data_IF_518239032972
#
_entry.id   IF_518239032972
#
_cell.length_a   1.000
_cell.length_b   1.000
_cell.length_c   1.000
_cell.angle_alpha   90.00
_cell.angle_beta   90.00
_cell.angle_gamma   90.00
#
_symmetry.space_group_name_H-M   'P 1'
#
loop_
_entity.id
_entity.type
_entity.pdbx_description
1 polymer ?
#
# COMPACT_ATOMS: atom_id res chain seq x y z
N UNK A 1 17.99 20.23 13.68
CA UNK A 1 18.76 18.61 13.12
C UNK A 1 19.07 18.75 11.85
N UNK A 2 20.11 17.76 11.98
CA UNK A 2 19.77 17.14 10.08
C UNK A 2 18.20 16.91 9.36
N UNK A 3 17.64 16.53 8.52
CA UNK A 3 16.56 16.08 8.43
C UNK A 3 16.35 14.82 8.56
N UNK A 4 15.18 14.09 9.14
CA UNK A 4 15.45 12.78 8.59
C UNK A 4 15.03 12.56 6.87
N UNK A 5 15.92 11.16 6.35
CA UNK A 5 15.57 11.36 4.86
C UNK A 5 14.40 9.97 4.84
N UNK A 6 13.75 10.39 3.92
CA UNK A 6 12.57 9.34 3.14
C UNK A 6 12.47 9.28 2.10
N UNK A 7 12.67 7.47 1.84
CA UNK A 7 12.24 6.95 0.62
C UNK A 7 10.91 6.76 0.28
N UNK A 8 10.13 6.59 -0.49
CA UNK A 8 8.31 6.91 -0.92
C UNK A 8 8.48 6.29 -2.10
N UNK A 9 7.77 5.10 -2.41
CA UNK A 9 7.57 4.30 -3.58
C UNK A 9 5.97 4.31 -3.92
N UNK A 10 5.92 5.13 -5.25
CA UNK A 10 4.52 4.97 -5.68
C UNK A 10 4.09 6.70 -5.72
N UNK A 11 4.38 7.33 -5.53
CA UNK A 11 4.02 8.71 -5.13
C UNK A 11 3.26 9.20 -6.09
N UNK A 12 2.89 8.98 -7.29
CA UNK A 12 2.17 9.94 -8.75
C UNK A 12 0.93 10.23 -8.54
N UNK A 13 0.11 9.46 -7.32
CA UNK A 13 -1.02 9.66 -6.79
C UNK A 13 -1.21 8.85 -5.77
N UNK A 14 -2.74 9.51 -5.21
CA UNK A 14 -3.25 8.42 -3.87
C UNK A 14 -2.15 8.40 -2.59
N UNK A 15 -2.05 7.97 -2.01
CA UNK A 15 -1.40 7.58 -0.85
C UNK A 15 -0.19 7.81 -0.58
N UNK A 16 0.39 7.58 -1.80
CA UNK A 16 2.02 8.05 -1.56
C UNK A 16 2.37 9.28 -1.89
N UNK A 17 1.44 10.17 -3.10
CA UNK A 17 2.00 11.14 -2.86
C UNK A 17 1.50 12.33 -1.78
N UNK A 18 -0.10 11.61 -1.29
CA UNK A 18 -0.19 12.47 0.04
C UNK A 18 0.66 12.42 1.13
N UNK A 19 0.94 10.94 1.79
CA UNK A 19 2.64 11.18 2.38
C UNK A 19 3.78 11.56 1.62
N UNK A 20 4.14 11.90 0.76
CA UNK A 20 5.47 12.65 0.28
C UNK A 20 5.03 14.09 0.40
N UNK A 21 4.03 14.74 0.12
CA UNK A 21 3.59 15.74 0.04
C UNK A 21 3.48 16.30 1.55
N UNK A 22 2.58 15.65 2.33
CA UNK A 22 2.45 15.64 3.73
C UNK A 22 3.60 16.04 4.47
N UNK A 23 4.67 14.66 4.06
CA UNK A 23 5.95 14.93 4.88
C UNK A 23 7.04 16.43 4.60
N UNK A 24 6.44 16.46 3.16
CA UNK A 24 7.76 17.48 2.40
C UNK A 24 7.07 18.81 2.74
N UNK A 25 6.27 19.26 2.80
CA UNK A 25 5.07 20.54 2.95
C UNK A 25 4.33 21.09 4.52
N UNK A 26 3.97 19.66 5.52
CA UNK A 26 2.92 20.27 6.33
C UNK A 26 3.46 19.57 7.76
N UNK A 27 4.65 18.88 7.74
CA UNK A 27 4.92 18.46 8.58
C UNK A 27 5.86 19.66 9.38
N UNK A 28 6.05 19.51 10.64
CA UNK A 28 6.62 20.46 12.04
C UNK A 28 8.47 20.10 12.09
N UNK A 29 8.80 18.51 11.85
CA UNK A 29 9.46 18.06 11.39
C UNK A 29 10.52 18.50 9.93
N UNK A 30 11.65 18.30 10.57
CA UNK A 30 12.65 18.40 9.23
C UNK A 30 12.76 17.08 8.47
N UNK A 31 12.07 16.80 7.10
CA UNK A 31 11.88 15.44 6.27
C UNK A 31 13.03 16.02 4.77
N UNK A 32 13.56 15.20 4.68
CA UNK A 32 13.93 15.14 3.28
C UNK A 32 13.77 13.75 2.35
N UNK A 33 12.30 14.34 1.64
CA UNK A 33 11.35 13.63 0.79
C UNK A 33 12.26 12.95 -0.26
N UNK A 34 12.82 11.88 -0.53
CA UNK A 34 12.65 10.81 -2.29
C UNK A 34 11.30 10.13 -2.51
N UNK A 35 10.49 11.03 -3.50
CA UNK A 35 9.19 10.69 -3.66
C UNK A 35 9.40 9.92 -5.24
N UNK A 36 8.92 8.36 -5.40
CA UNK A 36 9.21 8.19 -6.52
C UNK A 36 7.86 7.82 -7.88
N UNK A 37 8.04 8.08 -8.75
CA UNK A 37 7.34 7.41 -9.80
C UNK A 37 7.46 6.39 -10.70
N UNK A 38 6.62 5.66 -11.44
CA UNK A 38 7.26 4.79 -12.12
C UNK A 38 7.30 5.60 -13.43
N UNK A 39 7.16 6.33 -13.76
CA UNK A 39 7.65 7.08 -14.69
C UNK A 39 7.41 8.83 -14.67
N UNK A 40 8.69 9.03 -14.94
CA UNK A 40 8.68 10.77 -14.87
C UNK A 40 7.55 11.35 -15.45
N UNK A 41 6.56 10.99 -16.18
CA UNK A 41 6.16 11.83 -17.08
C UNK A 41 4.64 11.68 -16.28
N UNK A 42 4.43 10.98 -15.41
CA UNK A 42 3.30 10.57 -14.11
C UNK A 42 3.51 11.58 -12.69
N UNK A 43 4.87 12.56 -13.16
CA UNK A 43 4.66 13.30 -11.53
C UNK A 43 3.91 14.83 -11.71
N UNK A 44 3.16 14.86 -12.49
CA UNK A 44 2.54 16.09 -12.86
C UNK A 44 1.54 16.76 -11.11
N UNK A 45 1.09 15.47 -10.62
CA UNK A 45 -0.20 15.76 -9.59
C UNK A 45 0.73 16.12 -8.77
N UNK A 46 1.80 15.40 -7.89
CA UNK A 46 2.99 15.32 -7.24
C UNK A 46 3.66 16.53 -7.32
N UNK A 47 4.13 16.86 -7.79
CA UNK A 47 4.88 18.45 -8.55
C UNK A 47 4.16 19.43 -8.33
N UNK A 48 3.04 19.55 -9.18
CA UNK A 48 2.19 20.76 -8.45
C UNK A 48 1.52 20.50 -7.11
N UNK A 49 0.98 19.42 -6.28
CA UNK A 49 0.78 19.81 -5.18
C UNK A 49 2.12 19.34 -4.04
N UNK A 50 3.22 19.40 -4.47
CA UNK A 50 4.20 19.80 -3.20
C UNK A 50 5.13 21.15 -3.80
N UNK A 51 4.71 21.83 -5.15
CA UNK A 51 4.97 23.12 -5.15
C UNK A 51 6.49 23.54 -4.67
N UNK A 52 6.81 25.00 -3.74
CA UNK A 52 8.07 24.86 -3.58
C UNK A 52 8.53 23.94 -3.06
N UNK A 53 8.37 23.13 -2.76
CA UNK A 53 8.96 22.04 -2.27
C UNK A 53 9.46 21.00 -3.07
N UNK A 54 9.06 21.15 -4.19
CA UNK A 54 10.15 20.46 -5.06
C UNK A 54 11.35 20.78 -5.47
N UNK A 55 12.26 20.35 -5.54
CA UNK A 55 13.95 20.12 -5.32
C UNK A 55 14.65 20.94 -3.94
N UNK A 56 13.98 21.09 -3.27
CA UNK A 56 14.22 21.66 -1.71
C UNK A 56 14.03 20.42 -0.44
N UNK A 57 12.91 20.23 0.04
CA UNK A 57 11.94 19.40 0.84
C UNK A 57 12.02 17.80 0.08
N UNK A 58 11.20 17.87 -1.37
CA UNK A 58 10.60 16.75 -1.74
C UNK A 58 11.25 16.85 -2.96
N UNK A 59 11.94 15.39 -3.72
CA UNK A 59 12.81 15.41 -4.76
C UNK A 59 12.26 13.92 -5.23
N UNK A 60 11.85 13.91 -6.61
CA UNK A 60 10.83 13.27 -7.69
C UNK A 60 11.97 12.35 -8.27
N UNK A 61 12.02 11.08 -8.30
CA UNK A 61 13.16 10.41 -8.88
C UNK A 61 12.31 9.46 -9.35
N UNK A 62 12.30 8.89 -10.92
CA UNK A 62 11.71 7.80 -11.36
C UNK A 62 12.27 6.04 -11.06
N UNK A 63 11.70 5.15 -10.46
CA UNK A 63 11.96 3.85 -9.85
C UNK A 63 10.60 2.76 -10.75
N UNK A 64 11.19 2.17 -10.99
CA UNK A 64 10.19 0.88 -11.20
C UNK A 64 10.79 -0.07 -10.08
N UNK A 65 9.99 -0.48 -9.36
CA UNK A 65 10.37 -1.49 -8.01
C UNK A 65 10.23 -2.82 -8.95
N UNK A 66 9.80 -3.25 -9.60
CA UNK A 66 10.33 -4.40 -10.41
C UNK A 66 11.31 -4.44 -11.00
N UNK A 67 12.24 -3.21 -11.09
CA UNK A 67 14.11 -3.44 -11.79
C UNK A 67 14.71 -2.86 -10.50
N UNK A 68 14.98 -3.88 -10.17
CA UNK A 68 16.41 -3.93 -8.86
C UNK A 68 17.60 -2.92 -9.29
N UNK A 69 18.03 -2.83 -10.67
CA UNK A 69 19.04 -1.83 -10.92
C UNK A 69 18.58 -0.38 -10.43
N UNK A 70 16.94 0.04 -11.12
CA UNK A 70 16.41 1.12 -10.96
C UNK A 70 16.37 1.34 -10.00
N UNK A 71 16.34 0.87 -8.53
CA UNK A 71 16.19 0.69 -6.72
C UNK A 71 17.41 1.13 -6.54
N UNK A 72 18.10 0.38 -7.16
CA UNK A 72 19.81 0.52 -6.60
C UNK A 72 20.27 1.63 -6.65
N UNK A 73 20.39 2.32 -8.17
CA UNK A 73 20.59 3.38 -8.24
C UNK A 73 20.30 4.62 -7.74
N UNK A 74 19.11 4.75 -7.23
CA UNK A 74 18.56 5.53 -6.50
C UNK A 74 18.88 5.63 -4.72
N UNK A 75 19.23 4.48 -4.06
CA UNK A 75 19.71 3.88 -2.96
C UNK A 75 21.09 4.28 -3.21
N UNK A 76 21.93 4.68 -4.21
CA UNK A 76 22.97 4.72 -3.92
C UNK A 76 23.26 6.33 -4.65
N UNK A 77 22.38 6.68 -5.13
CA UNK A 77 21.74 7.99 -5.05
C UNK A 77 21.86 8.91 -3.23
N UNK A 78 21.16 8.45 -3.01
CA UNK A 78 20.67 8.95 -1.54
C UNK A 78 21.59 8.66 -0.65
N UNK A 79 22.06 7.86 -0.80
CA UNK A 79 23.31 7.58 0.13
C UNK A 79 24.68 8.19 0.12
N UNK A 80 25.12 8.64 -1.23
CA UNK A 80 26.29 9.51 -1.75
C UNK A 80 25.82 10.87 -1.17
N UNK A 81 24.32 11.20 -1.53
CA UNK A 81 23.66 12.34 -1.03
C UNK A 81 23.76 12.64 0.44
N UNK A 82 23.68 11.67 1.16
CA UNK A 82 22.52 12.21 2.52
C UNK A 82 23.54 11.31 3.53
N UNK A 83 24.50 10.17 3.30
CA UNK A 83 24.79 8.87 3.99
C UNK A 83 24.41 8.68 4.47
N UNK A 84 22.88 8.49 4.37
CA UNK A 84 21.97 7.19 5.39
C UNK A 84 20.85 7.72 4.60
N UNK A 85 19.55 6.36 4.99
CA UNK A 85 18.12 6.45 4.48
C UNK A 85 17.71 5.90 6.30
N UNK A 86 17.10 6.63 6.70
CA UNK A 86 15.91 6.79 7.79
C UNK A 86 14.95 6.09 7.78
N UNK A 87 14.20 6.48 6.80
CA UNK A 87 12.18 5.54 6.80
C UNK A 87 12.75 5.44 5.42
N UNK A 88 12.05 4.20 5.03
CA UNK A 88 11.38 3.36 3.42
C UNK A 88 10.00 3.49 4.07
N UNK A 89 9.18 3.84 3.19
CA UNK A 89 8.14 3.75 2.76
C UNK A 89 7.33 2.73 1.50
N UNK A 90 7.54 1.82 1.77
CA UNK A 90 6.90 0.64 0.33
C UNK A 90 5.78 0.73 -0.07
N UNK A 91 4.79 1.74 -0.41
CA UNK A 91 3.91 2.00 -0.90
C UNK A 91 3.47 1.80 -2.54
N UNK A 92 4.33 1.54 -3.23
CA UNK A 92 3.85 1.13 -4.52
C UNK A 92 3.32 -0.10 -4.60
N UNK A 93 2.01 0.05 -5.22
CA UNK A 93 1.07 -0.86 -5.52
C UNK A 93 -0.05 -0.75 -6.95
N UNK A 94 -0.07 -2.15 -7.22
CA UNK A 94 -1.26 -2.46 -8.30
C UNK A 94 -2.71 -2.90 -8.18
N UNK A 95 -3.74 -2.69 -8.44
CA UNK A 95 -4.99 -3.92 -8.15
C UNK A 95 -5.25 -4.29 -9.20
N UNK A 96 -5.56 -5.30 -9.65
CA UNK A 96 -6.89 -5.65 -10.63
C UNK A 96 -8.49 -5.98 -10.20
N UNK A 97 -8.95 -5.86 -10.25
CA UNK A 97 -10.55 -6.89 -10.06
C UNK A 97 -10.47 -8.33 -10.76
N UNK A 98 -10.46 -9.11 -9.85
CA UNK A 98 -10.58 -10.52 -10.22
C UNK A 98 -12.14 -11.18 -9.93
N UNK A 99 -12.22 -12.42 -10.69
CA UNK A 99 -13.56 -13.23 -10.78
C UNK A 99 -12.93 -14.56 -11.22
N UNK A 100 -12.05 -15.14 -10.58
CA UNK A 100 -11.71 -16.55 -10.48
C UNK A 100 -13.03 -17.36 -10.60
N UNK A 101 -14.10 -17.17 -9.76
CA UNK A 101 -15.05 -17.79 -9.27
C UNK A 101 -15.83 -18.11 -10.65
N UNK A 102 -15.54 -17.46 -11.65
CA UNK A 102 -16.24 -17.43 -13.34
C UNK A 102 -15.96 -17.89 -14.68
N UNK A 103 -14.87 -18.04 -14.04
CA UNK A 103 -14.33 -18.61 -15.47
C UNK A 103 -13.60 -18.18 -16.80
N UNK A 104 -13.68 -16.87 -16.91
CA UNK A 104 -13.37 -15.76 -17.68
C UNK A 104 -12.57 -14.65 -16.92
N UNK A 105 -11.52 -14.59 -16.25
CA UNK A 105 -10.66 -13.53 -15.53
C UNK A 105 -10.64 -12.05 -16.02
N UNK A 106 -11.33 -11.18 -15.12
CA UNK A 106 -10.97 -10.08 -14.75
C UNK A 106 -10.31 -9.46 -14.60
N UNK A 107 -9.01 -10.30 -14.22
CA UNK A 107 -7.69 -10.10 -14.21
C UNK A 107 -7.15 -11.38 -14.89
N UNK A 108 -6.64 -11.03 -15.71
CA UNK A 108 -5.24 -12.59 -16.21
C UNK A 108 -4.73 -13.26 -15.24
N UNK A 109 -4.24 -14.41 -15.71
CA UNK A 109 -2.91 -14.56 -14.87
C UNK A 109 -1.26 -13.91 -14.85
N UNK A 110 -1.10 -13.34 -16.09
CA UNK A 110 -0.11 -12.65 -16.20
C UNK A 110 -0.51 -11.18 -15.40
N UNK A 111 -1.56 -10.45 -15.17
CA UNK A 111 -1.87 -9.57 -14.33
C UNK A 111 -1.60 -9.93 -13.29
N UNK A 112 -1.90 -11.07 -12.62
CA UNK A 112 -1.85 -11.50 -11.24
C UNK A 112 -0.50 -11.90 -10.92
N UNK A 113 0.26 -12.48 -11.76
CA UNK A 113 1.72 -12.43 -11.84
C UNK A 113 2.63 -11.02 -11.77
N UNK A 114 1.92 -9.78 -12.49
CA UNK A 114 2.44 -8.16 -12.56
C UNK A 114 1.70 -7.73 -10.63
N UNK A 115 0.68 -8.08 -10.17
CA UNK A 115 0.32 -7.53 -9.03
C UNK A 115 1.75 -8.31 -8.17
N UNK A 116 1.87 -9.99 -8.17
CA UNK A 116 2.50 -10.03 -7.01
C UNK A 116 4.06 -9.59 -7.04
N UNK A 117 4.81 -9.10 -9.00
CA UNK A 117 5.95 -8.60 -8.78
C UNK A 117 6.05 -6.85 -8.09
N UNK A 118 4.78 -6.57 -8.40
CA UNK A 118 4.95 -4.92 -7.89
C UNK A 118 4.54 -5.44 -6.30
N UNK A 119 3.24 -5.82 -5.88
CA UNK A 119 3.43 -5.37 -4.77
C UNK A 119 3.81 -6.68 -3.69
N UNK A 120 4.75 -7.49 -3.71
CA UNK A 120 5.27 -8.47 -2.86
C UNK A 120 6.80 -8.14 -3.77
N UNK A 121 7.20 -8.72 -4.44
CA UNK A 121 8.42 -8.20 -4.80
C UNK A 121 9.40 -7.11 -5.02
N UNK A 122 8.66 -6.09 -5.27
CA UNK A 122 8.71 -4.48 -5.62
C UNK A 122 9.46 -4.44 -3.98
N UNK A 123 8.44 -4.43 -2.90
CA UNK A 123 9.00 -3.88 -1.70
C UNK A 123 10.11 -5.30 -1.03
N UNK A 124 10.24 -6.65 -1.60
CA UNK A 124 11.77 -7.51 -1.19
C UNK A 124 12.56 -6.44 -2.01
N UNK A 125 12.47 -6.33 -2.87
CA UNK A 125 14.09 -5.25 -3.57
C UNK A 125 14.03 -4.20 -3.08
N UNK A 126 13.47 -3.50 -2.32
CA UNK A 126 13.51 -2.45 -2.30
C UNK A 126 14.25 -2.58 -0.55
N UNK A 127 13.65 -3.14 0.21
CA UNK A 127 14.06 -3.90 1.66
C UNK A 127 15.35 -4.54 1.52
N UNK A 128 15.70 -5.15 0.16
CA UNK A 128 16.98 -5.62 0.29
C UNK A 128 18.27 -4.68 -0.23
N UNK A 129 17.86 -3.87 -0.87
CA UNK A 129 18.69 -2.52 -1.47
C UNK A 129 18.80 -1.46 -0.11
N UNK A 130 18.26 -1.04 0.88
CA UNK A 130 18.59 -0.24 1.89
C UNK A 130 19.09 -1.15 2.98
N UNK A 131 18.72 -2.70 3.27
CA UNK A 131 19.28 -3.04 4.61
C UNK A 131 20.84 -3.31 4.87
N UNK A 132 21.47 -3.49 3.75
CA UNK A 132 22.76 -3.32 4.14
C UNK A 132 23.23 -1.80 4.81
N UNK A 133 22.90 -0.43 4.58
CA UNK A 133 23.37 0.31 4.92
C UNK A 133 22.52 0.60 6.34
N UNK A 134 21.14 0.26 6.57
CA UNK A 134 20.54 0.42 7.51
C UNK A 134 21.18 -0.40 8.66
N UNK A 135 21.68 -1.39 8.41
CA UNK A 135 22.19 -2.26 9.11
C UNK A 135 23.61 -2.02 9.85
N UNK A 136 24.23 -1.05 9.01
CA UNK A 136 25.54 -0.54 9.38
C UNK A 136 24.88 0.77 9.75
N UNK A 137 24.22 1.35 9.84
CA UNK A 137 23.52 2.52 10.99
C UNK A 137 22.90 1.81 12.29
N UNK A 138 22.80 1.13 12.39
CA UNK A 138 22.04 0.55 13.18
C UNK A 138 20.55 1.08 13.59
N UNK A 139 20.20 1.44 12.95
CA UNK A 139 18.83 2.24 12.95
C UNK A 139 18.16 2.45 11.71
N UNK A 140 16.64 2.39 11.43
CA UNK A 140 16.22 2.23 10.24
C UNK A 140 14.61 2.19 10.47
N UNK A 141 13.94 3.03 9.82
CA UNK A 141 12.25 2.55 9.40
C UNK A 141 11.78 2.18 8.57
N UNK A 142 11.23 1.02 7.87
CA UNK A 142 10.86 0.18 7.03
C UNK A 142 9.07 0.08 7.25
N UNK A 143 8.41 0.99 6.65
CA UNK A 143 6.74 0.82 6.54
C UNK A 143 6.37 -0.05 5.18
N UNK A 144 6.02 -1.06 5.22
CA UNK A 144 5.07 -1.98 3.86
C UNK A 144 3.33 -1.50 4.29
N UNK A 145 3.12 -0.83 3.13
CA UNK A 145 1.75 -0.26 3.20
C UNK A 145 0.93 -1.76 2.16
N UNK A 146 0.35 -2.67 3.43
CA UNK A 146 0.17 -3.58 2.95
C UNK A 146 -2.22 -3.23 2.62
N UNK A 147 -2.89 -3.46 3.53
CA UNK A 147 -4.21 -3.90 3.70
C UNK A 147 -4.95 -4.18 4.09
N UNK A 148 -5.93 -4.13 4.51
CA UNK A 148 -7.19 -4.84 5.38
C UNK A 148 -7.38 -6.09 4.50
N UNK A 149 -7.05 -6.15 3.12
CA UNK A 149 -7.39 -6.98 2.13
C UNK A 149 -5.96 -8.05 2.38
N UNK A 150 -5.19 -7.83 3.03
CA UNK A 150 -4.00 -8.65 3.32
C UNK A 150 -4.35 -9.66 4.94
N UNK A 151 -5.57 -9.44 5.20
CA UNK A 151 -5.53 -9.73 7.07
C UNK A 151 -7.30 -10.66 6.57
N UNK A 152 -7.97 -9.35 6.03
CA UNK A 152 -9.47 -9.84 5.99
C UNK A 152 -9.81 -10.44 4.27
N UNK A 153 -10.76 -11.54 3.44
CA UNK A 153 -11.10 -11.43 2.48
C UNK A 153 -11.79 -10.80 2.13
N UNK A 154 -12.14 -10.30 0.88
CA UNK A 154 -13.63 -9.76 0.38
C UNK A 154 -13.38 -10.38 -1.08
N UNK A 155 -15.00 -10.81 -1.19
CA UNK A 155 -15.01 -11.59 -2.88
C UNK A 155 -14.59 -10.75 -3.61
N UNK A 156 -13.69 -11.42 -4.84
CA UNK A 156 -13.50 -10.30 -6.24
C UNK A 156 -12.17 -9.73 -5.95
N UNK A 157 -11.41 -9.91 -4.88
CA UNK A 157 -9.91 -9.32 -5.35
C UNK A 157 -9.27 -10.86 -4.68
N UNK A 158 -9.02 -11.93 -4.62
CA UNK A 158 -8.67 -12.87 -4.45
C UNK A 158 -7.01 -13.21 -4.54
N UNK A 159 -6.53 -12.36 -5.98
CA UNK A 159 -5.21 -12.18 -6.58
C UNK A 159 -4.33 -11.24 -5.79
N UNK A 160 -5.21 -9.49 -5.28
CA UNK A 160 -4.44 -8.70 -4.89
C UNK A 160 -4.64 -9.21 -3.40
N UNK A 161 -5.58 -9.74 -2.47
CA UNK A 161 -5.57 -10.35 -1.35
C UNK A 161 -4.26 -11.26 -0.86
N UNK A 162 -4.01 -11.97 -2.20
CA UNK A 162 -2.98 -12.80 -1.75
C UNK A 162 -1.17 -12.23 -1.77
N UNK A 163 -1.33 -10.90 -2.69
CA UNK A 163 -0.15 -10.11 -2.86
C UNK A 163 0.27 -9.45 -1.40
N UNK A 164 -1.09 -9.41 -0.75
CA UNK A 164 -1.23 -8.42 0.74
C UNK A 164 -0.59 -9.29 2.02
N UNK A 165 -1.66 -10.41 1.45
CA UNK A 165 -1.19 -11.65 2.85
C UNK A 165 0.12 -12.13 2.69
N UNK A 166 0.86 -12.09 1.50
CA UNK A 166 2.10 -12.69 1.66
C UNK A 166 3.13 -11.47 1.74
N UNK A 167 3.01 -10.07 1.73
CA UNK A 167 3.62 -9.27 2.41
C UNK A 167 3.33 -8.98 3.44
N UNK A 168 2.05 -9.19 4.65
CA UNK A 168 2.22 -9.48 5.71
C UNK A 168 3.05 -10.77 6.24
N UNK A 169 3.02 -11.64 5.59
CA UNK A 169 3.89 -12.53 6.17
C UNK A 169 5.76 -12.70 6.24
N UNK A 170 5.52 -11.81 4.82
CA UNK A 170 7.19 -11.65 4.63
C UNK A 170 7.42 -10.11 5.77
N UNK A 171 6.66 -9.50 5.95
CA UNK A 171 7.37 -8.46 6.73
C UNK A 171 6.98 -8.74 8.34
N UNK A 172 6.64 -9.73 8.85
CA UNK A 172 5.89 -10.39 10.12
C UNK A 172 7.58 -10.93 10.39
N UNK A 173 7.93 -12.00 9.52
CA UNK A 173 9.06 -12.94 9.66
C UNK A 173 10.59 -12.35 9.55
N UNK A 174 10.52 -10.78 9.00
CA UNK A 174 11.85 -10.00 8.83
C UNK A 174 11.76 -9.16 9.94
N UNK A 175 10.39 -8.60 10.51
CA UNK A 175 10.49 -7.54 11.98
C UNK A 175 11.12 -8.19 13.54
N UNK A 176 10.93 -9.12 13.25
CA UNK A 176 11.65 -10.19 14.31
C UNK A 176 13.50 -9.69 14.69
N UNK A 177 13.70 -10.38 13.43
CA UNK A 177 15.40 -10.72 13.18
C UNK A 177 16.04 -9.07 12.91
N UNK A 178 15.24 -8.16 12.22
CA UNK A 178 15.53 -7.22 12.35
C UNK A 178 16.03 -6.17 13.45
N UNK A 179 14.47 -5.83 14.14
CA UNK A 179 14.69 -5.62 15.60
C UNK A 179 15.71 -5.89 16.30
N UNK A 180 15.52 -6.91 16.83
CA UNK A 180 16.80 -7.66 18.25
C UNK A 180 18.20 -7.55 17.58
N UNK A 181 18.16 -7.60 15.89
CA UNK A 181 19.67 -7.93 15.40
C UNK A 181 20.45 -5.95 15.24
N UNK A 182 19.32 -5.46 14.92
CA UNK A 182 20.04 -4.20 13.84
C UNK A 182 19.25 -3.27 14.82
N UNK A 183 18.67 -3.15 15.11
CA UNK A 183 17.64 -1.86 15.97
C UNK A 183 16.92 -1.06 15.09
N UNK A 184 16.32 -2.04 13.61
CA UNK A 184 15.57 -1.42 12.72
C UNK A 184 14.29 -2.00 12.84
N UNK A 185 13.12 -1.09 12.35
CA UNK A 185 11.97 -1.20 13.01
C UNK A 185 11.24 -1.72 11.49
N UNK A 186 10.69 -3.00 11.43
CA UNK A 186 10.01 -3.39 10.25
C UNK A 186 8.02 -2.61 10.94
N UNK A 187 7.59 -2.07 10.09
CA UNK A 187 6.41 -1.31 10.32
C UNK A 187 5.26 -1.99 9.48
N UNK A 188 4.15 -2.72 9.67
CA UNK A 188 3.37 -3.07 8.79
C UNK A 188 2.29 -2.36 9.00
N UNK A 189 1.72 -0.81 7.93
CA UNK A 189 0.62 -0.50 8.05
C UNK A 189 -0.79 -0.81 7.25
N UNK A 190 -1.53 -0.92 7.42
CA UNK A 190 -3.03 -1.58 7.40
C UNK A 190 -4.36 -0.42 6.49
N UNK A 191 -3.95 -0.16 5.52
CA UNK A 191 -5.11 1.10 5.37
C UNK A 191 -6.22 0.35 4.91
N UNK A 192 -7.29 0.70 5.57
CA UNK A 192 -8.91 0.74 4.93
C UNK A 192 -8.76 0.95 3.39
N UNK A 193 -10.01 1.27 3.35
CA UNK A 193 -10.48 2.48 2.00
C UNK A 193 -9.94 3.45 2.06
N UNK A 194 -9.41 3.96 1.32
CA UNK A 194 -8.91 5.41 1.27
C UNK A 194 -9.15 6.04 -0.71
N UNK A 195 -9.90 7.12 -0.60
CA UNK A 195 -10.17 7.44 -2.16
C UNK A 195 -9.21 7.95 -2.89
N UNK A 196 -8.49 7.08 -3.66
CA UNK A 196 -7.27 7.32 -4.35
C UNK A 196 -8.09 7.27 -5.78
N UNK A 197 -7.58 7.42 -7.16
CA UNK A 197 -7.89 7.77 -8.26
C UNK A 197 -8.24 6.27 -8.87
N UNK A 198 -7.20 5.11 -7.95
CA UNK A 198 -7.44 3.34 -7.88
C UNK A 198 -9.01 3.56 -7.84
N UNK A 199 -9.20 3.66 -6.36
CA UNK A 199 -10.43 3.04 -5.84
C UNK A 199 -11.50 3.74 -6.60
N UNK A 200 -11.29 5.33 -6.53
CA UNK A 200 -12.45 5.87 -7.46
C UNK A 200 -12.43 5.59 -8.66
N UNK A 201 -11.66 4.56 -9.29
CA UNK A 201 -11.94 4.35 -11.08
C UNK A 201 -13.44 3.33 -10.63
N UNK A 202 -13.33 2.42 -9.77
CA UNK A 202 -14.12 1.56 -9.54
C UNK A 202 -16.11 1.84 -9.35
N UNK A 203 -15.85 3.21 -9.47
CA UNK A 203 -17.35 4.00 -9.97
C UNK A 203 -17.25 4.08 -11.24
N UNK A 204 -16.67 4.01 -12.25
CA UNK A 204 -17.02 3.95 -13.77
C UNK A 204 -17.96 3.05 -13.71
N UNK A 205 -18.65 3.39 -15.06
CA UNK A 205 -19.59 2.52 -15.68
C UNK A 205 -19.06 1.48 -16.09
N UNK A 206 -17.84 1.00 -16.30
CA UNK A 206 -17.30 -0.16 -17.19
C UNK A 206 -17.48 -0.93 -15.79
N UNK A 207 -17.43 -0.74 -14.92
CA UNK A 207 -17.35 -2.02 -13.61
C UNK A 207 -18.61 -2.48 -12.96
N UNK A 208 -19.29 -2.05 -13.49
CA UNK A 208 -21.33 -2.19 -13.43
C UNK A 208 -21.62 -3.46 -13.54
N UNK A 209 -21.96 -4.34 -12.75
CA UNK A 209 -22.67 -5.49 -13.13
C UNK A 209 -22.79 -6.29 -14.90
N UNK A 210 -23.65 -4.88 -15.61
CA UNK A 210 -24.21 -4.67 -16.39
C UNK A 210 -23.46 -4.74 -17.60
N UNK A 211 -22.17 -4.96 -17.24
CA UNK A 211 -20.94 -4.72 -18.38
C UNK A 211 -19.85 -5.56 -17.94
N UNK A 212 -19.25 -6.32 -16.94
CA UNK A 212 -18.41 -7.33 -16.54
C UNK A 212 -19.07 -9.03 -17.12
N UNK A 213 -20.59 -9.04 -17.05
CA UNK A 213 -20.68 -10.25 -16.41
C UNK A 213 -21.60 -11.41 -17.89
N UNK A 214 -21.25 -10.32 -19.14
CA UNK A 214 -21.79 -11.21 -20.25
C UNK A 214 -21.54 -13.04 -20.36
N UNK A 215 -20.33 -13.02 -19.61
CA UNK A 215 -19.58 -14.56 -20.07
C UNK A 215 -20.27 -15.18 -18.48
N UNK A 216 -21.20 -15.13 -17.62
CA UNK A 216 -21.38 -15.80 -16.46
C UNK A 216 -22.82 -16.09 -16.83
N UNK A 217 -22.93 -17.05 -16.15
CA UNK A 217 -24.35 -17.53 -15.58
C UNK A 217 -25.24 -16.54 -14.92
N UNK A 218 -26.43 -16.61 -14.92
CA UNK A 218 -27.81 -15.60 -14.45
C UNK A 218 -27.26 -15.88 -12.39
N UNK A 219 -26.80 -16.79 -12.15
CA UNK A 219 -26.97 -16.84 -10.93
C UNK A 219 -25.45 -16.45 -10.08
N UNK A 220 -24.30 -16.32 -11.00
CA UNK A 220 -23.37 -15.52 -11.09
C UNK A 220 -23.28 -14.14 -10.85
N UNK A 221 -24.25 -13.78 -12.08
CA UNK A 221 -24.54 -12.42 -12.04
C UNK A 221 -25.14 -11.98 -11.05
N UNK A 222 -26.24 -12.26 -10.76
CA UNK A 222 -26.92 -11.67 -9.23
C UNK A 222 -26.40 -11.74 -8.05
N UNK A 223 -25.18 -12.50 -7.86
CA UNK A 223 -24.25 -12.46 -6.47
C UNK A 223 -23.42 -11.49 -6.75
N UNK A 224 -22.78 -11.34 -8.03
CA UNK A 224 -22.19 -9.76 -8.61
C UNK A 224 -22.68 -8.92 -8.16
N UNK A 225 -23.68 -9.05 -8.79
CA UNK A 225 -24.49 -7.21 -8.41
C UNK A 225 -24.93 -7.08 -7.03
N UNK A 226 -25.33 -7.89 -6.48
CA UNK A 226 -25.77 -7.75 -4.83
C UNK A 226 -24.22 -7.43 -3.85
N UNK A 227 -23.27 -8.39 -4.07
CA UNK A 227 -21.79 -7.87 -3.92
C UNK A 227 -21.37 -6.54 -4.12
N UNK A 228 -21.60 -5.57 -5.41
CA UNK A 228 -21.36 -4.72 -6.30
C UNK A 228 -21.85 -3.60 -5.35
N UNK A 229 -23.39 -3.67 -5.24
CA UNK A 229 -24.01 -2.89 -4.66
C UNK A 229 -23.75 -2.75 -3.23
N UNK A 230 -23.63 -3.37 -2.71
CA UNK A 230 -22.91 -3.77 -0.83
C UNK A 230 -21.75 -3.07 -0.98
N UNK A 231 -20.53 -3.32 -1.64
CA UNK A 231 -19.82 -2.75 -1.10
C UNK A 231 -18.97 -1.54 -1.98
N UNK A 232 -20.27 -0.98 -3.03
CA UNK A 232 -20.29 0.74 -3.47
C UNK A 232 -20.82 1.63 -2.53
N UNK A 233 -21.74 0.73 -1.59
CA UNK A 233 -22.11 1.89 -0.39
C UNK A 233 -21.33 1.50 0.80
N UNK A 234 -20.58 0.77 0.93
CA UNK A 234 -19.78 0.61 2.07
C UNK A 234 -18.71 1.38 1.71
N UNK A 235 -18.23 1.85 -0.46
CA UNK A 235 -17.61 2.40 -0.27
C UNK A 235 -17.42 4.02 0.14
N UNK A 236 -18.51 4.08 -0.50
CA UNK A 236 -19.40 5.59 0.15
C UNK A 236 -19.29 5.99 1.59
N UNK A 237 -19.23 5.07 2.36
CA UNK A 237 -19.59 5.17 4.00
C UNK A 237 -18.34 5.28 4.64
N UNK A 238 -17.52 4.43 4.28
CA UNK A 238 -16.55 3.97 5.36
C UNK A 238 -15.25 4.33 4.62
N UNK A 239 -14.81 5.51 4.01
CA UNK A 239 -13.84 5.69 3.51
C UNK A 239 -13.18 6.85 4.23
N UNK A 240 -11.39 6.73 3.80
CA UNK A 240 -10.43 7.74 4.57
C UNK A 240 -10.09 8.85 3.20
N UNK A 241 -10.32 10.10 3.49
CA UNK A 241 -8.68 10.74 2.57
C UNK A 241 -7.47 10.64 2.40
N UNK A 242 -6.96 10.39 1.25
CA UNK A 242 -5.54 10.27 1.21
C UNK A 242 -4.48 11.19 2.41
N UNK A 243 -5.04 12.47 2.32
CA UNK A 243 -4.58 13.10 3.41
C UNK A 243 -3.98 12.86 4.84
N UNK A 244 -5.24 12.40 5.69
CA UNK A 244 -5.34 11.24 6.75
C UNK A 244 -4.41 10.75 7.23
N UNK A 245 -3.66 9.68 5.76
CA UNK A 245 -2.79 8.73 5.90
C UNK A 245 -1.83 9.32 5.96
N UNK A 246 -1.23 10.47 5.36
CA UNK A 246 -0.07 11.27 5.44
C UNK A 246 0.37 11.77 7.10
N UNK A 247 -0.99 12.28 7.99
CA UNK A 247 -0.22 12.44 9.34
C UNK A 247 -0.69 10.83 10.17
N UNK A 248 -1.30 9.76 9.93
CA UNK A 248 -0.81 8.60 10.37
C UNK A 248 0.85 8.09 10.28
N UNK A 249 1.03 8.24 8.95
CA UNK A 249 2.45 7.93 8.38
C UNK A 249 3.98 9.00 9.33
N UNK A 250 3.28 10.23 9.58
CA UNK A 250 4.10 11.01 10.22
C UNK A 250 4.30 11.08 11.83
N UNK A 251 2.98 10.83 12.45
CA UNK A 251 3.48 9.46 13.66
C UNK A 251 4.01 8.42 13.67
N UNK A 252 4.18 7.50 12.90
CA UNK A 252 4.79 6.14 12.98
C UNK A 252 6.13 6.66 12.64
N UNK A 253 6.37 7.21 11.94
CA UNK A 253 7.75 8.13 12.22
C UNK A 253 8.40 8.66 12.56
N UNK A 254 7.51 9.21 13.74
CA UNK A 254 7.84 10.45 15.04
C UNK A 254 8.17 9.29 16.14
N UNK A 255 7.22 8.20 15.79
CA UNK A 255 6.78 7.35 17.42
C UNK A 255 8.52 6.95 17.75
N UNK A 256 9.03 6.30 19.15
CA UNK A 256 10.06 6.25 19.10
C UNK A 256 10.01 5.09 19.31
N UNK A 257 9.21 4.23 19.65
CA UNK A 257 9.19 2.76 19.27
C UNK A 257 7.72 2.02 18.69
N UNK A 258 7.98 2.28 17.87
CA UNK A 258 6.46 2.07 16.83
C UNK A 258 6.64 0.33 17.12
N UNK A 259 4.99 0.72 17.17
CA UNK A 259 4.38 -1.31 17.21
C UNK A 259 4.49 -1.68 15.42
N UNK A 260 4.56 -2.84 15.51
CA UNK A 260 4.56 -3.47 14.51
C UNK A 260 3.32 -3.28 13.29
N UNK A 261 2.27 -3.14 13.79
CA UNK A 261 1.06 -3.20 12.69
C UNK A 261 0.69 -1.27 13.40
N UNK A 262 -0.06 -0.91 12.42
CA UNK A 262 -1.29 0.23 12.29
C UNK A 262 -2.04 -0.11 11.51
N UNK A 263 -3.63 0.23 12.33
CA UNK A 263 -4.82 0.14 11.40
C UNK A 263 -5.01 1.67 10.82
N UNK A 264 -5.20 2.10 10.23
CA UNK A 264 -5.71 3.23 9.76
C UNK A 264 -7.44 4.29 10.19
N UNK A 265 -8.72 2.94 10.57
CA UNK A 265 -9.76 3.29 11.22
C UNK A 265 -10.16 2.17 11.89
N UNK A 266 -11.13 2.42 12.81
CA UNK A 266 -11.80 1.56 13.76
C UNK A 266 -12.31 0.57 13.08
N UNK A 267 -13.32 1.00 11.93
CA UNK A 267 -13.93 -0.21 11.21
C UNK A 267 -13.12 -1.26 10.91
N UNK A 268 -11.64 -1.50 10.30
CA UNK A 268 -10.86 -2.25 10.47
C UNK A 268 -10.25 -2.64 11.15
N UNK A 269 -10.35 -2.64 12.15
CA UNK A 269 -9.66 -2.89 13.35
C UNK A 269 -10.64 -3.78 13.80
N UNK A 270 -11.96 -4.12 14.46
CA UNK A 270 -13.58 -4.43 14.47
C UNK A 270 -12.91 -5.56 13.39
N UNK A 271 -13.09 -5.23 11.82
CA UNK A 271 -13.07 -6.71 11.31
C UNK A 271 -11.75 -7.68 11.43
N UNK A 272 -11.30 -6.82 11.79
CA UNK A 272 -9.74 -8.16 11.73
C UNK A 272 -9.57 -8.31 12.99
N UNK A 273 -10.09 -7.77 13.91
CA UNK A 273 -10.18 -8.70 15.44
C UNK A 273 -11.73 -9.60 15.21
N UNK A 274 -12.61 -9.79 14.02
CA UNK A 274 -13.76 -10.78 14.37
C UNK A 274 -13.04 -12.03 13.73
N UNK A 275 -12.26 -11.64 12.58
CA UNK A 275 -11.65 -12.62 12.10
C UNK A 275 -10.86 -13.54 12.38
N UNK A 276 -9.45 -13.25 13.38
CA UNK A 276 -8.53 -13.27 14.02
C UNK A 276 -9.40 -14.47 15.76
N UNK A 277 -10.28 -13.77 15.84
CA UNK A 277 -10.97 -14.80 16.70
C UNK A 277 -11.70 -15.54 16.38
N UNK A 278 -12.05 -15.74 15.39
CA UNK A 278 -13.10 -17.19 14.28
C UNK A 278 -12.10 -17.84 14.01
N UNK A 279 -11.72 -19.29 14.64
CA UNK A 279 -10.53 -19.88 13.72
C UNK A 279 -11.09 -20.82 12.87
N UNK A 280 -12.35 -21.03 12.69
CA UNK A 280 -12.87 -21.37 11.29
C UNK A 280 -13.02 -21.13 10.62
N UNK A 281 -13.26 -19.44 10.60
CA UNK A 281 -13.93 -18.56 9.11
C UNK A 281 -15.34 -18.52 9.17
N UNK A 282 -15.99 -20.16 9.56
CA UNK A 282 -17.28 -19.76 9.62
C UNK A 282 -17.99 -18.43 9.23
N UNK A 283 -17.65 -17.61 10.88
CA UNK A 283 -18.06 -15.89 10.46
C UNK A 283 -17.71 -15.28 8.82
N UNK A 284 -17.49 -14.98 8.33
CA UNK A 284 -16.94 -14.75 7.29
C UNK A 284 -18.32 -15.21 6.31
N UNK A 285 -18.39 -16.20 6.36
CA UNK A 285 -19.25 -17.21 5.48
C UNK A 285 -20.53 -16.66 5.97
N UNK A 286 -21.04 -16.56 7.08
CA UNK A 286 -22.67 -16.32 7.73
C UNK A 286 -22.29 -14.57 7.59
N UNK A 287 -21.62 -13.91 7.60
CA UNK A 287 -21.98 -12.49 7.03
C UNK A 287 -21.68 -12.43 5.36
N UNK A 288 -21.41 -12.89 4.62
CA UNK A 288 -21.47 -13.34 3.42
C UNK A 288 -23.19 -13.32 3.15
N UNK A 289 -23.48 -14.28 3.38
CA UNK A 289 -24.94 -15.36 3.44
C UNK A 289 -26.02 -14.00 4.08
N UNK A 290 -25.91 -13.44 4.68
CA UNK A 290 -26.71 -12.22 5.62
C UNK A 290 -26.84 -10.95 4.66
N UNK A 291 -26.17 -10.50 3.56
CA UNK A 291 -25.79 -9.36 2.82
C UNK A 291 -27.27 -9.38 1.84
N UNK A 292 -28.22 -9.85 2.28
CA UNK A 292 -29.35 -9.79 1.30
C UNK A 292 -30.48 -8.62 1.89
#
# INVERSE_FOLDING_TARGET
MAPTVVLITGCSSGIGLAEAVHLATKSKHDFKVYATVLKLSEKGDLESAAGDAVDKTLFIREVDVTKADTIQALVDEIIRDNGRIDVVVNNAGITFMDDMFFGEPLASLDQAQAMMDVNLWGPAQVIKAVLPFMKKQKSGRIINTTSESGITESPFIGFYGATKFALEGLSESLALVLRKTYNIRLIIFEPGTVLTPQVLALLSPEFKPEYISHSWDDGARKKFAEFWENDMSRLIKENQQPEEIGHVIEEIILCDEPHLRYQSCDTITKRIARKVKDTTGDSAFKAFQSMQ
#
